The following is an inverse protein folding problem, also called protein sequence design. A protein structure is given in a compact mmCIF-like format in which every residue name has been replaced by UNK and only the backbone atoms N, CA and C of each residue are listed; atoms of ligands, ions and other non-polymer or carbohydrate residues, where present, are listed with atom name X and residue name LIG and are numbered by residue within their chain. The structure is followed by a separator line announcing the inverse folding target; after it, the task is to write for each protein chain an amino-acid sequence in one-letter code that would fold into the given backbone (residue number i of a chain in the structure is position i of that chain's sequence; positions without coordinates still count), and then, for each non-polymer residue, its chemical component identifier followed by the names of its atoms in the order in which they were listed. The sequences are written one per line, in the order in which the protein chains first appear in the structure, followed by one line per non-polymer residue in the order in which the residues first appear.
data_IF_697509085857
#
_entry.id   IF_697509085857
#
_cell.length_a   1.000
_cell.length_b   1.000
_cell.length_c   1.000
_cell.angle_alpha   90.00
_cell.angle_beta   90.00
_cell.angle_gamma   90.00
#
_symmetry.space_group_name_H-M   'P 1'
#
loop_
_entity.id
_entity.type
_entity.pdbx_description
1 polymer ?
#
# COMPACT_ATOMS: atom_id res chain seq x y z
N UNK A 1 6.68 2.02 -20.32
CA UNK A 1 6.75 2.97 -19.00
C UNK A 1 8.57 2.77 -18.73
N UNK A 2 8.80 3.95 -18.94
CA UNK A 2 10.51 4.22 -18.37
C UNK A 2 10.49 4.14 -17.13
N UNK A 3 11.87 3.66 -16.78
CA UNK A 3 12.01 4.27 -15.22
C UNK A 3 12.03 5.17 -14.43
N UNK A 4 12.38 6.39 -15.21
CA UNK A 4 11.53 7.71 -14.82
C UNK A 4 10.48 7.95 -14.71
N UNK A 5 9.94 7.25 -15.52
CA UNK A 5 8.32 7.95 -16.13
C UNK A 5 7.59 6.77 -14.44
N UNK A 6 7.92 5.38 -14.31
CA UNK A 6 7.66 4.36 -13.18
C UNK A 6 8.22 4.97 -12.03
N UNK A 7 9.54 6.07 -11.51
CA UNK A 7 9.83 6.39 -10.53
C UNK A 7 8.76 7.87 -9.92
N UNK A 8 8.83 8.27 -11.04
CA UNK A 8 8.01 9.72 -11.09
C UNK A 8 6.45 9.52 -10.61
N UNK A 9 5.64 8.77 -11.03
CA UNK A 9 4.76 8.16 -10.37
C UNK A 9 4.66 7.39 -9.01
N UNK A 10 5.20 6.71 -8.28
CA UNK A 10 5.60 6.07 -7.71
C UNK A 10 6.04 6.65 -6.40
N UNK A 11 6.83 7.57 -6.71
CA UNK A 11 7.22 8.90 -5.16
C UNK A 11 6.24 10.01 -5.53
N UNK A 12 5.62 10.20 -6.40
CA UNK A 12 3.99 10.96 -6.27
C UNK A 12 3.23 10.67 -5.32
N UNK A 13 3.06 10.72 -4.10
CA UNK A 13 1.99 10.46 -3.61
C UNK A 13 0.91 11.31 -2.85
N UNK A 14 -0.15 11.05 -2.48
CA UNK A 14 -1.37 11.64 -2.19
C UNK A 14 -1.22 12.39 -0.83
N UNK A 15 -1.78 13.63 -0.52
CA UNK A 15 -1.74 14.02 0.72
C UNK A 15 -2.08 13.51 1.99
N UNK A 16 -2.87 12.02 2.19
CA UNK A 16 -3.19 11.15 3.11
C UNK A 16 -1.83 10.10 3.54
N UNK A 17 -1.22 9.77 2.49
CA UNK A 17 -0.46 8.95 2.58
C UNK A 17 0.46 9.75 3.07
N UNK A 18 1.22 10.97 2.54
CA UNK A 18 2.19 12.16 3.68
C UNK A 18 1.67 12.28 5.07
N UNK A 19 0.73 12.63 5.34
CA UNK A 19 0.14 12.32 6.38
C UNK A 19 0.24 11.43 7.51
N UNK A 20 0.07 9.84 6.86
CA UNK A 20 0.36 8.67 7.35
C UNK A 20 1.81 8.47 7.70
N UNK A 21 2.84 9.32 7.12
CA UNK A 21 4.14 9.08 6.95
C UNK A 21 4.60 7.87 6.03
N UNK A 22 3.81 7.98 5.21
CA UNK A 22 4.40 6.72 3.87
C UNK A 22 5.93 7.06 3.28
N UNK A 23 6.20 5.97 3.19
CA UNK A 23 7.75 5.69 2.93
C UNK A 23 7.61 5.01 1.57
N UNK A 24 8.41 5.39 0.43
CA UNK A 24 8.34 4.19 -0.64
C UNK A 24 9.67 3.94 -0.50
N UNK A 25 9.92 2.47 -0.48
CA UNK A 25 11.38 1.92 -0.27
C UNK A 25 11.91 1.45 -1.89
N UNK A 26 10.88 1.00 -2.37
CA UNK A 26 11.22 0.70 -3.75
C UNK A 26 9.92 0.51 -4.28
N UNK A 27 10.24 0.38 -5.82
CA UNK A 27 8.84 0.25 -7.00
C UNK A 27 9.24 -0.73 -8.15
N UNK A 28 8.72 -1.70 -8.45
CA UNK A 28 8.83 -2.84 -9.37
C UNK A 28 7.60 -2.93 -10.01
N UNK A 29 7.45 -3.14 -11.17
CA UNK A 29 6.03 -3.73 -11.73
C UNK A 29 5.40 -4.31 -10.74
N UNK A 30 6.14 -6.07 -10.20
CA UNK A 30 5.34 -6.93 -9.77
C UNK A 30 6.47 -6.41 -7.90
N UNK A 31 6.60 -5.47 -7.88
CA UNK A 31 6.81 -5.70 -6.15
C UNK A 31 7.07 -4.06 -5.63
N UNK A 32 6.02 -3.95 -4.75
CA UNK A 32 6.44 -2.54 -3.96
C UNK A 32 6.68 -2.54 -3.05
N UNK A 33 7.47 -2.20 -2.08
CA UNK A 33 8.03 -1.67 -0.78
C UNK A 33 7.87 -0.54 0.12
N UNK A 34 6.99 -0.73 0.91
CA UNK A 34 6.92 0.48 1.82
C UNK A 34 7.54 0.65 2.86
N UNK A 35 6.90 1.45 3.97
CA UNK A 35 7.09 1.31 5.10
C UNK A 35 6.54 2.90 5.94
N UNK A 36 6.20 2.93 7.44
CA UNK A 36 5.92 3.85 8.06
C UNK A 36 6.14 3.55 9.59
N UNK A 37 6.62 4.61 10.08
CA UNK A 37 6.50 4.82 11.95
C UNK A 37 5.25 4.73 12.74
N UNK A 38 5.27 3.64 13.41
CA UNK A 38 3.87 3.70 14.13
C UNK A 38 4.29 4.44 15.20
N UNK A 39 3.49 5.99 15.01
CA UNK A 39 3.54 7.04 15.87
C UNK A 39 1.97 7.02 16.60
N UNK A 40 1.94 7.85 17.79
CA UNK A 40 0.98 8.03 18.93
C UNK A 40 -0.30 8.38 17.82
N UNK A 41 -0.70 8.95 16.56
CA UNK A 41 -1.68 9.49 15.60
C UNK A 41 -1.73 9.09 15.07
N UNK A 42 -1.25 6.99 15.07
CA UNK A 42 -1.95 6.17 14.52
C UNK A 42 -2.07 5.13 15.22
N UNK A 43 -1.96 5.04 16.57
CA UNK A 43 -2.40 4.28 17.52
C UNK A 43 -3.92 4.01 18.27
N UNK A 44 -4.12 2.84 18.16
CA UNK A 44 -5.86 2.76 19.00
C UNK A 44 -5.33 2.93 20.35
N UNK A 45 -6.66 2.68 21.25
CA UNK A 45 -6.86 2.65 22.56
C UNK A 45 -5.67 1.92 23.20
N UNK A 46 -5.12 0.06 22.98
CA UNK A 46 -4.23 -0.48 23.48
C UNK A 46 -3.11 -0.36 23.39
N UNK A 47 -2.02 1.26 22.88
CA UNK A 47 -1.24 1.44 22.21
C UNK A 47 -0.30 1.16 21.51
N UNK A 48 -0.48 0.48 20.44
CA UNK A 48 -0.61 -0.32 19.23
C UNK A 48 -1.32 0.30 18.14
N UNK A 49 -0.56 0.08 16.70
CA UNK A 49 -1.39 0.71 15.30
C UNK A 49 -2.46 0.40 15.12
N UNK A 50 -3.41 1.43 14.64
CA UNK A 50 -4.74 1.41 14.32
C UNK A 50 -5.33 0.30 13.39
N UNK A 51 -5.77 -0.54 13.25
CA UNK A 51 -6.28 -1.48 12.60
C UNK A 51 -6.60 -0.62 11.07
N UNK A 52 -7.23 0.47 11.39
CA UNK A 52 -7.71 1.65 10.18
C UNK A 52 -6.20 2.45 9.50
N UNK A 53 -5.12 2.33 9.99
CA UNK A 53 -3.85 3.10 9.54
C UNK A 53 -2.97 1.92 9.13
N UNK A 54 -3.34 0.16 9.27
CA UNK A 54 -2.97 -0.83 8.72
C UNK A 54 -3.57 -0.70 7.65
N UNK A 55 -5.23 -0.93 7.45
CA UNK A 55 -5.57 -1.13 6.10
C UNK A 55 -4.95 0.47 5.28
N UNK A 56 -5.38 1.48 5.46
CA UNK A 56 -4.31 2.76 5.19
C UNK A 56 -3.63 2.33 4.29
N UNK A 57 -2.37 1.97 4.88
CA UNK A 57 -0.58 1.68 4.04
C UNK A 57 -1.37 0.53 3.23
N UNK A 58 -1.77 -0.41 3.53
CA UNK A 58 -2.03 -1.31 2.30
C UNK A 58 -2.69 -0.35 1.09
N UNK A 59 -3.36 -0.34 1.37
CA UNK A 59 -4.65 0.72 0.33
C UNK A 59 -3.53 1.91 -0.70
N UNK A 60 -2.94 2.10 -0.09
CA UNK A 60 -1.66 3.56 -0.63
C UNK A 60 -1.03 2.64 -1.19
N UNK A 61 -0.10 1.19 -1.01
CA UNK A 61 0.87 0.88 -1.46
C UNK A 61 0.21 0.17 -2.68
N UNK A 62 -1.12 -0.98 -2.42
CA UNK A 62 -1.54 -1.26 -3.65
C UNK A 62 -2.07 -0.40 -4.88
N UNK A 63 -2.45 0.62 -4.42
CA UNK A 63 -2.63 2.05 -5.35
C UNK A 63 -1.66 2.81 -6.03
N UNK A 64 -0.55 2.52 -5.29
CA UNK A 64 0.64 2.63 -6.26
C UNK A 64 1.26 1.90 -7.19
N UNK A 65 1.36 0.38 -6.58
CA UNK A 65 1.44 -0.04 -7.24
C UNK A 65 0.57 -0.65 -8.75
N UNK A 66 -0.65 -0.46 -8.48
CA UNK A 66 -1.50 -0.35 -9.71
C UNK A 66 -1.38 0.93 -10.51
N UNK A 67 -0.86 2.00 -10.08
CA UNK A 67 -0.56 3.26 -10.87
C UNK A 67 0.74 3.49 -11.70
N UNK A 68 1.54 2.30 -10.97
CA UNK A 68 2.68 2.03 -11.73
C UNK A 68 2.85 0.75 -13.10
N UNK A 69 1.49 0.47 -13.44
CA UNK A 69 1.24 -0.51 -14.20
C UNK A 69 0.05 -0.05 -15.13
N UNK A 70 -0.19 0.69 -14.66
CA UNK A 70 -1.18 1.44 -15.69
C UNK A 70 -1.45 2.17 -17.27
N UNK A 71 -2.12 1.50 -18.40
CA UNK A 71 -2.01 2.21 -19.82
C UNK A 71 -2.16 3.29 -19.66
N UNK A 72 -1.44 4.06 -20.23
CA UNK A 72 -2.07 5.66 -20.79
C UNK A 72 -3.12 6.16 -20.40
N UNK A 73 -3.60 7.06 -20.09
CA UNK A 73 -4.99 7.18 -19.91
C UNK A 73 -6.04 6.44 -18.74
N UNK A 74 -5.18 6.22 -18.58
CA UNK A 74 -6.17 5.07 -17.12
C UNK A 74 -5.71 5.84 -15.82
N UNK A 75 -7.15 5.01 -15.17
CA UNK A 75 -6.87 5.32 -13.59
C UNK A 75 -6.70 4.27 -12.45
N UNK A 76 -7.51 4.35 -11.62
CA UNK A 76 -7.66 3.18 -10.39
C UNK A 76 -8.03 3.52 -9.50
N UNK A 77 -9.42 2.72 -8.81
CA UNK A 77 -9.76 2.87 -7.42
C UNK A 77 -9.68 1.11 -6.86
N UNK A 78 -9.82 1.47 -5.74
CA UNK A 78 -9.54 0.33 -4.83
C UNK A 78 -11.22 -0.04 -4.42
N UNK A 79 -11.59 -1.79 -5.54
CA UNK A 79 -13.75 -1.80 -4.91
C UNK A 79 -13.20 -2.93 -3.74
N UNK A 80 -12.36 -3.29 -3.16
CA UNK A 80 -12.54 -4.61 -2.20
C UNK A 80 -10.89 -4.57 -1.25
N UNK A 81 -11.09 -4.39 -0.08
CA UNK A 81 -10.04 -4.80 0.44
C UNK A 81 -10.16 -5.53 1.94
N UNK A 82 -9.44 -6.86 1.65
CA UNK A 82 -9.52 -7.81 2.98
C UNK A 82 -8.40 -7.68 3.71
N UNK A 83 -8.86 -7.71 4.54
CA UNK A 83 -7.48 -7.59 5.97
C UNK A 83 -7.45 -8.24 7.01
N UNK A 84 -6.46 -9.71 7.18
CA UNK A 84 -6.74 -10.52 8.25
C UNK A 84 -5.84 -9.92 9.14
N UNK A 85 -5.59 -9.61 9.93
CA UNK A 85 -5.15 -8.74 11.36
C UNK A 85 -4.32 -10.26 12.13
N UNK A 86 -2.99 -10.10 12.33
CA UNK A 86 -1.97 -11.12 13.01
C UNK A 86 -1.83 -11.07 13.82
N UNK A 87 -0.72 -9.59 14.67
CA UNK A 87 -0.38 -9.39 15.76
C UNK A 87 -0.31 -8.04 15.58
N UNK A 88 0.00 -7.35 17.15
CA UNK A 88 -0.19 -5.80 17.19
C UNK A 88 1.44 -5.07 16.76
N UNK A 89 1.24 -3.81 15.77
CA UNK A 89 2.77 -2.89 16.47
C UNK A 89 2.14 -2.00 16.95
N UNK A 90 3.74 -2.33 17.87
CA UNK A 90 3.57 -1.41 18.93
C UNK A 90 4.05 0.40 18.74
N UNK A 91 3.94 1.26 19.45
CA UNK A 91 4.09 2.47 19.21
C UNK A 91 5.60 2.46 19.45
N UNK A 92 5.97 3.35 18.19
CA UNK A 92 7.93 3.30 18.02
C UNK A 92 8.55 2.06 17.20
N UNK A 93 8.08 1.54 16.90
CA UNK A 93 7.90 0.25 15.79
C UNK A 93 7.92 1.01 14.26
N UNK A 94 8.55 -0.27 13.24
CA UNK A 94 8.28 0.61 11.94
C UNK A 94 7.08 -0.52 11.66
N UNK A 95 6.47 -0.32 10.82
CA UNK A 95 5.63 -1.44 10.03
C UNK A 95 6.08 -0.98 8.50
N UNK A 96 6.66 -2.20 7.82
CA UNK A 96 7.29 -2.49 6.77
C UNK A 96 5.69 -3.18 6.16
N UNK A 97 5.79 -2.75 4.55
CA UNK A 97 4.45 -3.11 3.85
C UNK A 97 5.23 -3.95 2.47
N UNK A 98 4.90 -5.21 2.09
CA UNK A 98 5.43 -5.46 0.45
C UNK A 98 4.26 -6.14 -0.10
N UNK A 99 3.79 -5.41 -1.21
CA UNK A 99 2.89 -5.68 -1.81
C UNK A 99 3.52 -6.23 -3.11
N UNK A 100 2.77 -7.42 -3.95
CA UNK A 100 2.99 -8.26 -4.64
C UNK A 100 1.49 -8.65 -5.58
N UNK A 101 1.82 -8.85 -7.13
CA UNK A 101 0.24 -9.14 -7.85
C UNK A 101 0.19 -10.72 -7.28
N UNK A 102 -1.21 -11.10 -7.17
CA UNK A 102 -1.82 -12.08 -7.62
C UNK A 102 -2.51 -11.99 -8.74
N UNK A 103 -2.82 -10.82 -9.59
CA UNK A 103 -3.42 -10.93 -11.35
C UNK A 103 -3.16 -9.76 -11.57
N UNK A 104 -2.70 -9.51 -12.53
CA UNK A 104 -2.76 -8.17 -13.26
C UNK A 104 -3.26 -8.37 -14.41
N UNK A 105 -4.45 -7.64 -14.57
CA UNK A 105 -5.48 -8.10 -15.95
C UNK A 105 -5.59 -6.87 -16.77
N UNK A 106 -6.79 -6.24 -17.25
CA UNK A 106 -6.79 -5.68 -18.08
C UNK A 106 -7.93 -4.53 -17.31
N UNK A 107 -8.59 -5.10 -16.77
CA UNK A 107 -10.17 -4.44 -16.50
C UNK A 107 -9.47 -4.44 -14.73
N UNK A 108 -9.12 -5.20 -13.83
CA UNK A 108 -8.52 -5.26 -12.57
C UNK A 108 -7.29 -5.90 -12.49
N UNK A 109 -6.80 -5.47 -11.47
CA UNK A 109 -5.70 -5.72 -10.42
C UNK A 109 -5.80 -6.18 -9.59
N UNK A 110 -5.22 -7.40 -8.84
CA UNK A 110 -5.32 -7.95 -7.45
C UNK A 110 -4.27 -8.22 -6.54
N UNK A 111 -4.01 -7.83 -5.64
CA UNK A 111 -2.92 -7.12 -5.07
C UNK A 111 -2.75 -8.09 -3.47
N UNK A 112 -1.47 -8.36 -3.05
CA UNK A 112 -1.41 -9.25 -1.87
C UNK A 112 -0.31 -8.41 -1.43
N UNK A 113 -0.79 -7.58 -0.30
CA UNK A 113 0.07 -6.56 0.88
C UNK A 113 0.59 -7.85 2.37
N UNK A 114 1.58 -7.71 2.58
CA UNK A 114 2.07 -8.34 3.69
C UNK A 114 2.60 -7.46 4.82
N UNK A 115 2.09 -7.10 5.96
CA UNK A 115 2.87 -6.00 6.29
C UNK A 115 3.66 -6.59 7.59
N UNK A 116 4.70 -6.68 7.93
CA UNK A 116 5.74 -6.78 9.01
C UNK A 116 6.18 -6.08 9.95
N UNK A 117 6.39 -6.39 11.48
CA UNK A 117 6.78 -6.12 12.63
C UNK A 117 8.36 -5.39 12.40
N UNK A 118 8.85 -4.63 13.39
CA UNK A 118 9.84 -4.60 12.95
C UNK A 118 10.97 -5.98 13.43
N UNK A 119 10.66 -6.88 13.63
CA UNK A 119 10.94 -8.25 14.19
C UNK A 119 11.03 -9.11 13.20
N UNK A 120 10.50 -8.73 12.04
CA UNK A 120 10.23 -9.41 10.40
C UNK A 120 8.79 -10.13 10.60
N UNK A 121 8.06 -10.56 11.67
CA UNK A 121 6.72 -11.27 11.90
C UNK A 121 5.70 -10.88 10.81
N UNK A 122 5.05 -11.34 10.68
CA UNK A 122 3.52 -10.75 9.99
C UNK A 122 2.91 -10.30 11.09
N UNK A 123 1.92 -9.10 10.96
CA UNK A 123 1.32 -8.46 11.55
C UNK A 123 0.06 -8.16 10.57
N UNK A 124 -0.16 -8.28 9.66
CA UNK A 124 -1.29 -7.99 8.68
C UNK A 124 -1.24 -8.84 7.46
N UNK A 125 -1.96 -9.05 6.89
CA UNK A 125 -2.09 -9.28 5.27
C UNK A 125 -3.51 -9.19 4.91
N UNK A 126 -3.31 -8.16 3.26
CA UNK A 126 -4.41 -7.55 3.14
C UNK A 126 -4.60 -8.31 1.09
N UNK A 127 -5.21 -8.25 1.29
CA UNK A 127 -5.61 -9.04 -0.21
C UNK A 127 -6.81 -7.69 -1.03
N UNK A 128 -6.25 -7.03 -2.02
CA UNK A 128 -7.07 -5.91 -2.30
C UNK A 128 -7.45 -6.61 -4.36
N UNK A 129 -8.40 -5.62 -4.24
CA UNK A 129 -8.92 -5.36 -5.88
C UNK A 129 -9.01 -4.40 -6.16
N UNK A 130 -8.26 -3.72 -7.38
CA UNK A 130 -8.15 -2.78 -8.13
C UNK A 130 -8.60 -2.64 -9.37
N UNK A 131 -9.86 -1.73 -9.43
CA UNK A 131 -10.25 -1.99 -11.30
C UNK A 131 -9.64 -0.71 -11.69
N UNK A 132 -9.41 -1.00 -13.59
CA UNK A 132 -8.78 0.21 -14.01
C UNK A 132 -9.75 0.46 -15.08
N UNK A 133 -10.30 1.94 -15.01
CA UNK A 133 -10.73 2.84 -15.09
C UNK A 133 -10.17 4.09 -16.21
N UNK A 134 -10.98 4.35 -17.26
CA UNK A 134 -10.68 5.60 -17.64
C UNK A 134 -10.60 6.80 -16.68
N UNK A 135 -9.57 7.81 -16.57
CA UNK A 135 -9.24 9.02 -16.28
C UNK A 135 -10.21 10.25 -17.26
N UNK A 136 -11.02 10.37 -16.32
CA UNK A 136 -12.29 11.88 -16.78
C UNK A 136 -11.74 13.33 -15.66
N UNK A 137 -11.49 14.54 -16.55
CA UNK A 137 -11.31 15.58 -15.66
C UNK A 137 -12.37 15.94 -15.13
#
# INVERSE_FOLDING_TARGET
MTREELDRIAFDQPAFARLLGFRLVSAEPDEVLAGLSVTEDLSNRNGVMHGGAIMALADNIGGTATMINLPQGKTTTTLESKTNFLRPIRIGDTARARCVPLHKGRTTMVWQTTITRGDGKPAAIVTQTQVVIDWRE
#
